data_IF_230596425908
#
_entry.id   IF_230596425908
#
_cell.length_a   1.000
_cell.length_b   1.000
_cell.length_c   1.000
_cell.angle_alpha   90.00
_cell.angle_beta   90.00
_cell.angle_gamma   90.00
#
_symmetry.space_group_name_H-M   'P 1'
#
loop_
_entity.id
_entity.type
_entity.pdbx_description
1 polymer ?
#
# COMPACT_ATOMS: atom_id res chain seq x y z
N UNK A 1 -12.25 7.43 19.46
CA UNK A 1 -10.97 6.72 18.74
C UNK A 1 -10.16 7.72 18.54
N UNK A 2 -8.59 7.44 18.85
CA UNK A 2 -7.91 8.59 18.56
C UNK A 2 -7.27 8.25 17.03
N UNK A 3 -6.43 9.01 16.64
CA UNK A 3 -5.91 8.81 15.19
C UNK A 3 -5.31 7.72 14.72
N UNK A 4 -4.54 7.43 15.78
CA UNK A 4 -3.11 6.11 15.84
C UNK A 4 -4.35 4.82 15.65
N UNK A 5 -5.01 4.90 16.30
CA UNK A 5 -5.96 3.32 16.50
C UNK A 5 -6.84 2.98 15.01
N UNK A 6 -6.81 4.60 14.64
CA UNK A 6 -7.64 4.51 12.93
C UNK A 6 -6.67 4.10 12.19
N UNK A 7 -6.23 5.06 12.18
CA UNK A 7 -4.58 4.48 11.32
C UNK A 7 -3.80 2.96 11.52
N UNK A 8 -4.13 2.08 12.75
CA UNK A 8 -3.84 0.89 12.81
C UNK A 8 -4.70 0.25 12.65
N UNK A 9 -5.96 0.07 12.34
CA UNK A 9 -6.82 -0.06 11.89
C UNK A 9 -6.66 -0.61 10.52
N UNK A 10 -6.99 0.17 9.16
CA UNK A 10 -6.88 0.27 8.06
C UNK A 10 -5.33 -0.31 7.55
N UNK A 11 -4.56 0.10 8.19
CA UNK A 11 -3.11 -0.45 7.75
C UNK A 11 -3.37 -2.29 8.03
N UNK A 12 -2.65 -3.06 6.78
CA UNK A 12 -2.37 -4.12 7.17
C UNK A 12 -0.90 -4.42 7.94
N UNK A 13 -0.20 -3.55 8.07
CA UNK A 13 1.35 -3.72 8.68
C UNK A 13 1.72 -2.77 10.17
N UNK A 14 1.06 -4.13 11.31
CA UNK A 14 0.96 -3.52 12.70
C UNK A 14 2.12 -3.13 13.28
N UNK A 15 2.40 -1.63 14.08
CA UNK A 15 3.41 -1.38 15.11
C UNK A 15 4.64 -0.81 14.12
N UNK A 16 4.66 -0.36 12.52
CA UNK A 16 5.35 0.00 11.42
C UNK A 16 4.75 1.05 11.31
N UNK A 17 5.47 2.12 11.24
CA UNK A 17 5.18 3.48 10.67
C UNK A 17 6.09 4.02 9.07
N UNK A 18 4.79 3.97 8.51
CA UNK A 18 5.54 4.54 7.04
C UNK A 18 6.19 5.57 7.05
N UNK A 19 8.11 5.67 7.15
CA UNK A 19 8.23 6.78 6.74
C UNK A 19 9.11 6.83 5.86
N UNK A 20 9.79 8.18 5.50
CA UNK A 20 10.45 8.65 4.14
C UNK A 20 11.89 7.68 3.77
N UNK A 21 12.16 6.91 4.51
CA UNK A 21 12.79 5.96 4.21
C UNK A 21 12.37 4.55 3.62
N UNK A 22 11.17 4.44 4.19
CA UNK A 22 10.83 2.90 3.25
C UNK A 22 10.63 2.97 1.79
N UNK A 23 9.73 4.30 1.47
CA UNK A 23 10.15 5.22 0.04
C UNK A 23 11.25 5.29 -0.89
N UNK A 24 12.04 5.68 -0.10
CA UNK A 24 13.58 6.05 -0.21
C UNK A 24 14.01 4.13 -0.85
N UNK A 25 13.84 3.63 0.12
CA UNK A 25 14.30 2.24 0.14
C UNK A 25 13.39 1.41 -0.93
N UNK A 26 12.47 1.91 -1.14
CA UNK A 26 11.73 1.15 -2.70
C UNK A 26 12.39 1.89 -3.59
N UNK A 27 12.14 2.75 -4.15
CA UNK A 27 12.67 3.70 -5.18
C UNK A 27 14.53 2.61 -4.86
N UNK A 28 14.91 3.02 -4.07
CA UNK A 28 16.32 2.09 -4.10
C UNK A 28 16.62 1.16 -4.76
N UNK A 29 15.38 -0.12 -4.41
CA UNK A 29 15.03 -1.22 -5.04
C UNK A 29 14.90 -1.46 -6.36
N UNK A 30 13.95 -0.70 -7.29
CA UNK A 30 13.66 0.07 -8.41
C UNK A 30 14.62 0.52 -8.66
N UNK A 31 15.55 0.85 -8.31
CA UNK A 31 17.07 1.37 -9.46
C UNK A 31 17.67 0.34 -9.54
N UNK A 32 17.64 -0.78 -9.01
CA UNK A 32 18.88 -1.38 -8.17
C UNK A 32 18.72 -3.21 -9.51
N UNK A 33 19.96 -3.71 -9.96
CA UNK A 33 19.60 -5.13 -11.00
C UNK A 33 18.80 -5.62 -10.53
N UNK A 34 17.73 -5.99 -9.15
CA UNK A 34 17.45 -6.91 -8.88
C UNK A 34 15.59 -6.63 -9.13
N UNK A 35 14.99 -5.05 -10.12
CA UNK A 35 14.02 -5.07 -10.70
C UNK A 35 14.13 -5.08 -11.77
N UNK A 36 15.37 -5.64 -12.64
CA UNK A 36 15.49 -5.70 -14.01
C UNK A 36 14.61 -5.24 -14.78
N UNK A 37 13.35 -6.80 -14.44
CA UNK A 37 12.38 -6.83 -15.49
C UNK A 37 10.98 -5.78 -15.00
N UNK A 38 11.15 -5.07 -13.69
CA UNK A 38 9.93 -4.48 -12.82
C UNK A 38 9.93 -3.33 -13.99
N UNK A 39 9.04 -3.11 -14.92
CA UNK A 39 8.71 -1.79 -15.72
C UNK A 39 7.18 -1.53 -15.50
N UNK A 40 6.49 -0.16 -15.83
CA UNK A 40 5.33 -0.12 -16.36
C UNK A 40 4.50 0.05 -15.23
N UNK A 41 4.95 -0.46 -14.20
CA UNK A 41 4.34 -0.80 -12.68
C UNK A 41 4.34 0.25 -11.75
N UNK A 42 2.90 0.39 -11.45
CA UNK A 42 2.57 1.73 -9.90
C UNK A 42 2.47 0.85 -8.72
N UNK A 43 4.25 0.93 -8.10
CA UNK A 43 4.20 0.63 -6.62
C UNK A 43 3.73 1.40 -5.72
N UNK A 44 2.54 1.18 -5.33
CA UNK A 44 2.07 1.73 -4.01
C UNK A 44 2.60 1.30 -2.36
N UNK A 45 2.85 2.35 -1.54
CA UNK A 45 3.67 2.27 -0.51
C UNK A 45 2.96 3.09 0.48
N UNK A 46 2.06 1.97 0.96
CA UNK A 46 1.20 3.23 2.14
C UNK A 46 0.94 1.63 3.38
N UNK A 47 1.20 0.87 3.88
CA UNK A 47 1.05 -0.17 4.33
C UNK A 47 -0.07 -0.97 4.49
N UNK A 48 -0.35 -1.11 2.85
CA UNK A 48 -1.18 -2.24 2.53
C UNK A 48 -2.84 -1.58 2.59
N UNK A 49 -2.81 -0.16 2.91
CA UNK A 49 -3.94 0.85 3.21
C UNK A 49 -5.03 0.86 1.80
N UNK A 50 -4.44 0.49 0.60
CA UNK A 50 -5.10 1.16 -0.82
C UNK A 50 -5.64 -0.48 -1.35
N UNK A 51 -5.26 -1.16 -0.28
CA UNK A 51 -6.19 -2.88 -0.77
C UNK A 51 -6.71 -3.64 0.20
N UNK A 52 -6.69 -3.21 1.60
CA UNK A 52 -7.23 -4.26 2.66
C UNK A 52 -8.45 -2.78 3.25
N UNK A 53 -8.72 -2.08 2.70
CA UNK A 53 -10.04 -1.21 2.71
C UNK A 53 -10.73 -1.19 1.94
N UNK A 54 -11.58 -2.65 1.52
CA UNK A 54 -13.22 -3.00 1.15
C UNK A 54 -13.48 -1.40 0.92
N UNK A 55 -13.92 -0.77 1.64
CA UNK A 55 -14.51 0.46 1.00
C UNK A 55 -14.26 1.38 0.50
N UNK A 56 -12.90 1.44 -0.12
CA UNK A 56 -11.67 1.84 -0.91
C UNK A 56 -11.52 1.35 -2.32
N UNK A 57 -12.12 0.48 -2.42
CA UNK A 57 -11.65 -0.75 -3.64
C UNK A 57 -12.00 0.36 -4.63
N UNK A 58 -10.69 0.50 -5.20
CA UNK A 58 -10.48 1.64 -6.59
C UNK A 58 -11.43 1.01 -7.76
N UNK A 59 -12.28 -0.23 -7.56
CA UNK A 59 -13.05 -0.72 -8.39
C UNK A 59 -14.30 -0.98 -7.23
N UNK A 60 -15.26 -0.54 -7.59
CA UNK A 60 -16.55 -0.49 -6.82
C UNK A 60 -17.38 -2.13 -6.93
N UNK A 61 -17.88 -2.83 -5.98
CA UNK A 61 -18.34 -3.58 -6.33
C UNK A 61 -19.66 -3.77 -7.15
N UNK A 62 -19.53 -3.13 -7.87
CA UNK A 62 -20.84 -2.92 -9.01
C UNK A 62 -20.60 -4.50 -10.09
N UNK A 63 -20.57 -5.67 -9.18
CA UNK A 63 -21.12 -6.63 -10.58
C UNK A 63 -20.91 -7.61 -9.73
N UNK A 64 -21.96 -7.87 -8.39
CA UNK A 64 -21.79 -9.43 -8.02
C UNK A 64 -23.61 -9.44 -7.82
N UNK A 65 -24.66 -8.84 -8.05
CA UNK A 65 -26.03 -9.14 -8.15
C UNK A 65 -27.19 -8.56 -8.85
N UNK A 66 -26.38 -9.84 -9.80
CA UNK A 66 -28.06 -9.85 -10.73
C UNK A 66 -28.42 -11.50 -11.23
#
# INVERSE_FOLDING_TARGET
>A
MDDEECLNMYKNLKGANLEPVDVAASALFLASDESKYVSGHSLIIDGGFTITNCGFSIFGQDEINE
#
